data_IF_634314300167
#
_entry.id   IF_634314300167
#
_cell.length_a   1.000
_cell.length_b   1.000
_cell.length_c   1.000
_cell.angle_alpha   90.00
_cell.angle_beta   90.00
_cell.angle_gamma   90.00
#
_symmetry.space_group_name_H-M   'P 1'
#
loop_
_entity.id
_entity.type
_entity.pdbx_description
1 polymer ?
#
# COMPACT_ATOMS: atom_id res chain seq x y z
N UNK A 1 12.49 -5.67 -12.78
CA UNK A 1 11.53 -5.60 -12.59
C UNK A 1 10.94 -4.75 -11.95
N UNK A 2 10.27 -3.56 -11.69
CA UNK A 2 9.74 -2.74 -10.83
C UNK A 2 9.41 -3.05 -9.60
N UNK A 3 9.44 -2.57 -8.41
CA UNK A 3 9.20 -2.76 -7.05
C UNK A 3 7.63 -2.46 -7.00
N UNK A 4 6.98 -3.46 -6.91
CA UNK A 4 5.75 -4.08 -6.52
C UNK A 4 5.14 -3.01 -5.72
N UNK A 5 5.67 -2.94 -4.13
CA UNK A 5 5.54 -1.51 -3.02
C UNK A 5 5.40 -0.53 -3.84
N UNK A 6 6.93 -0.31 -4.14
CA UNK A 6 6.34 1.13 -5.16
C UNK A 6 5.25 1.58 -6.02
N UNK A 7 4.98 0.84 -6.60
CA UNK A 7 4.26 1.10 -7.69
C UNK A 7 2.91 1.22 -7.00
N UNK A 8 2.46 0.10 -5.81
CA UNK A 8 0.87 0.24 -4.70
C UNK A 8 1.58 1.62 -4.62
N UNK A 9 2.77 2.13 -4.00
CA UNK A 9 2.42 3.51 -3.23
C UNK A 9 2.23 4.80 -3.75
N UNK A 10 2.83 4.53 -5.71
CA UNK A 10 2.38 5.37 -6.19
C UNK A 10 0.92 5.39 -6.39
N UNK A 11 0.26 4.16 -6.65
CA UNK A 11 -1.29 4.16 -6.84
C UNK A 11 -2.44 5.41 -5.43
N UNK A 12 -1.51 4.57 -4.28
CA UNK A 12 -2.02 5.21 -3.25
C UNK A 12 -2.16 6.80 -3.01
N UNK A 13 -0.92 7.61 -3.73
CA UNK A 13 -0.67 8.76 -4.16
C UNK A 13 -1.48 9.58 -4.96
N UNK A 14 -2.16 8.92 -5.62
CA UNK A 14 -3.08 9.32 -6.67
C UNK A 14 -4.21 8.88 -6.23
N UNK A 15 -4.68 8.35 -5.46
CA UNK A 15 -5.90 8.33 -4.49
C UNK A 15 -6.23 9.28 -3.70
N UNK A 16 -4.83 9.39 -2.85
CA UNK A 16 -4.66 10.66 -1.72
C UNK A 16 -4.83 11.97 -2.30
N UNK A 17 -4.23 11.95 -3.65
CA UNK A 17 -4.30 13.49 -4.05
C UNK A 17 -4.86 14.83 -3.22
N UNK A 18 -6.52 14.21 -3.53
CA UNK A 18 -7.74 15.06 -3.25
C UNK A 18 -8.33 14.61 -2.28
N UNK A 19 -7.75 14.85 -1.28
CA UNK A 19 -7.44 14.64 0.57
C UNK A 19 -9.22 15.26 0.39
N UNK A 20 -9.75 14.59 1.07
CA UNK A 20 -11.15 15.36 1.62
C UNK A 20 -10.44 15.97 2.92
N UNK A 21 -10.99 17.70 3.19
CA UNK A 21 -11.00 18.27 3.95
C UNK A 21 -10.84 17.65 5.50
N UNK A 22 -11.57 16.99 5.46
CA UNK A 22 -11.95 16.34 7.05
C UNK A 22 -10.69 15.32 7.61
N UNK A 23 -9.98 14.74 6.41
CA UNK A 23 -8.42 14.08 6.42
C UNK A 23 -7.47 15.50 7.09
N UNK A 24 -7.79 16.57 6.52
CA UNK A 24 -6.09 17.66 6.57
C UNK A 24 -7.09 18.07 7.93
N UNK A 25 -7.81 18.33 8.33
CA UNK A 25 -8.54 18.55 9.68
C UNK A 25 -7.96 17.47 10.85
N UNK A 26 -8.11 16.38 10.36
CA UNK A 26 -7.39 15.46 11.62
C UNK A 26 -5.95 15.50 11.58
N UNK A 27 -5.45 15.99 10.61
CA UNK A 27 -3.99 15.72 10.39
C UNK A 27 -3.60 17.02 11.25
N UNK A 28 -4.01 18.32 10.85
CA UNK A 28 -3.81 19.66 11.46
C UNK A 28 -3.75 19.21 13.04
N UNK A 29 -5.06 18.43 13.50
CA UNK A 29 -4.93 18.75 15.23
C UNK A 29 -3.94 17.64 15.69
N UNK A 30 -4.15 16.49 14.86
CA UNK A 30 -2.77 15.95 15.62
C UNK A 30 -1.22 16.36 15.53
N UNK A 31 -1.06 17.69 14.38
CA UNK A 31 0.54 18.58 14.11
C UNK A 31 -0.04 18.92 15.52
N UNK A 32 -1.02 19.78 15.84
CA UNK A 32 -0.67 20.86 17.10
C UNK A 32 -0.76 19.98 17.97
N UNK A 33 -1.25 19.08 18.31
CA UNK A 33 -0.95 18.09 19.85
C UNK A 33 0.53 17.97 19.44
N UNK A 34 1.28 17.29 18.24
CA UNK A 34 2.71 16.72 18.35
C UNK A 34 3.61 17.90 18.18
N UNK A 35 3.04 19.36 18.25
CA UNK A 35 3.95 20.50 18.13
C UNK A 35 4.87 20.55 19.46
N UNK A 36 4.46 20.15 20.31
CA UNK A 36 5.72 20.65 21.70
C UNK A 36 5.20 19.91 22.73
N UNK A 37 6.53 19.43 23.66
CA UNK A 37 5.92 18.67 24.93
C UNK A 37 4.80 19.15 25.59
N UNK A 38 4.53 19.94 25.80
CA UNK A 38 3.53 21.03 26.50
C UNK A 38 2.06 20.62 25.83
N UNK A 39 2.32 20.53 24.33
CA UNK A 39 0.73 20.26 24.33
C UNK A 39 0.33 18.54 23.62
N UNK A 40 1.53 18.13 23.67
CA UNK A 40 1.05 16.45 24.28
C UNK A 40 1.09 16.30 25.17
N UNK A 41 1.60 16.94 26.84
CA UNK A 41 1.04 16.37 27.77
C UNK A 41 -0.53 16.90 28.15
N UNK A 42 -0.70 17.85 27.52
CA UNK A 42 -1.97 18.41 27.55
C UNK A 42 -3.16 17.51 27.01
N UNK A 43 -2.78 16.69 26.12
CA UNK A 43 -3.61 16.10 25.49
C UNK A 43 -3.79 15.03 26.01
N UNK A 44 -2.04 14.45 26.68
CA UNK A 44 -2.21 12.83 27.90
C UNK A 44 -3.47 12.95 28.78
N UNK A 45 -3.04 14.57 29.27
CA UNK A 45 -4.20 14.66 30.80
C UNK A 45 -5.89 14.54 29.89
N UNK A 46 -6.02 15.04 28.82
CA UNK A 46 -7.53 14.87 28.08
C UNK A 46 -7.44 13.77 27.85
N UNK A 47 -6.63 11.89 27.30
CA UNK A 47 -6.87 11.14 27.77
C UNK A 47 -6.88 10.52 28.92
N UNK A 48 -6.34 10.62 30.05
CA UNK A 48 -6.79 10.31 31.02
C UNK A 48 -8.20 10.98 32.04
N UNK A 49 -8.55 11.91 31.35
CA UNK A 49 -9.78 12.41 31.98
C UNK A 49 -11.01 11.75 31.28
N UNK A 50 -10.86 11.24 29.63
CA UNK A 50 -11.72 10.79 29.01
C UNK A 50 -11.20 9.16 29.29
N UNK A 51 -10.60 8.29 30.27
CA UNK A 51 -10.65 7.33 30.81
C UNK A 51 -10.59 6.27 29.74
N UNK A 52 -9.39 6.83 28.02
CA UNK A 52 -9.20 6.19 27.31
C UNK A 52 -8.20 5.41 26.98
N UNK A 53 -8.74 3.97 27.26
CA UNK A 53 -7.75 2.82 27.86
C UNK A 53 -7.04 2.01 26.31
N UNK A 54 -6.27 3.00 25.66
CA UNK A 54 -5.04 3.16 24.83
C UNK A 54 -3.61 3.23 25.05
N UNK A 55 -3.00 2.08 24.79
CA UNK A 55 -1.53 2.20 24.90
C UNK A 55 -0.83 3.01 23.58
N UNK A 56 -1.51 3.05 22.59
CA UNK A 56 -1.06 3.08 21.11
C UNK A 56 -0.75 4.97 21.59
N UNK A 57 0.38 5.12 20.81
CA UNK A 57 0.77 6.88 20.43
C UNK A 57 0.29 7.34 19.44
N UNK A 58 -0.30 8.12 19.25
CA UNK A 58 -1.01 8.86 17.42
C UNK A 58 0.42 9.38 16.96
N UNK A 59 0.49 8.89 15.70
CA UNK A 59 1.89 9.21 15.08
C UNK A 59 1.72 10.01 13.68
N UNK A 60 2.55 11.43 13.81
CA UNK A 60 2.54 11.96 12.58
C UNK A 60 2.71 11.71 11.27
N UNK A 61 1.74 12.23 10.55
CA UNK A 61 1.56 11.80 8.76
C UNK A 61 3.04 12.46 8.53
N UNK A 62 3.26 11.68 7.26
CA UNK A 62 4.67 11.97 6.44
C UNK A 62 4.12 12.11 4.93
N UNK A 63 4.15 13.21 4.99
CA UNK A 63 3.30 13.23 3.47
C UNK A 63 3.86 12.69 2.62
N UNK A 64 5.41 12.51 2.32
CA UNK A 64 5.96 11.35 1.04
C UNK A 64 5.50 10.01 1.27
N UNK A 65 5.42 9.73 2.51
CA UNK A 65 4.71 8.26 2.94
C UNK A 65 3.20 7.88 3.31
N UNK A 66 2.18 7.73 1.81
CA UNK A 66 0.88 7.34 2.30
C UNK A 66 0.84 6.22 3.54
N UNK A 67 1.59 5.30 3.79
CA UNK A 67 1.40 4.60 5.06
C UNK A 67 1.38 4.86 6.52
N UNK A 68 2.19 6.15 6.50
CA UNK A 68 1.98 7.57 7.56
C UNK A 68 0.78 7.81 8.25
N UNK A 69 0.18 8.45 6.69
CA UNK A 69 -1.61 8.74 6.99
C UNK A 69 -2.97 7.70 7.56
N UNK A 70 -2.72 6.03 6.55
CA UNK A 70 -3.15 5.46 7.55
C UNK A 70 -2.98 5.62 8.78
N UNK A 71 -1.51 4.97 9.57
CA UNK A 71 -1.31 4.98 11.09
C UNK A 71 -1.88 5.92 11.94
N UNK A 72 -1.34 6.99 10.84
CA UNK A 72 -1.95 8.51 11.93
C UNK A 72 -3.61 8.17 12.26
N UNK A 73 -4.55 8.23 11.05
CA UNK A 73 -5.63 7.82 11.20
C UNK A 73 -6.24 6.85 11.51
N UNK A 74 -5.62 5.47 11.73
CA UNK A 74 -6.22 3.94 12.71
C UNK A 74 -5.49 5.03 14.55
N UNK A 75 -4.83 5.20 14.80
CA UNK A 75 -4.38 5.59 15.57
C UNK A 75 -5.46 7.36 15.91
N UNK A 76 -5.96 8.39 15.53
CA UNK A 76 -6.33 9.37 15.63
C UNK A 76 -7.54 9.41 16.32
N UNK A 77 -8.61 8.23 15.27
CA UNK A 77 -9.73 7.95 15.45
C UNK A 77 -9.94 7.33 16.99
N UNK A 78 -9.30 6.25 17.92
CA UNK A 78 -8.99 5.98 18.72
C UNK A 78 -9.13 7.39 20.05
N UNK A 79 -8.83 8.30 19.57
CA UNK A 79 -8.56 9.10 20.57
C UNK A 79 -10.05 10.81 20.69
N UNK A 80 -10.43 10.72 19.40
CA UNK A 80 -11.33 11.23 18.94
C UNK A 80 -11.92 11.88 20.26
N UNK A 81 -12.46 11.58 21.31
CA UNK A 81 -13.25 12.19 22.79
C UNK A 81 -11.98 13.20 23.49
N UNK A 82 -11.11 12.78 23.27
CA UNK A 82 -9.68 13.32 23.73
C UNK A 82 -9.24 14.40 23.12
N UNK A 83 -9.44 14.72 21.51
CA UNK A 83 -9.35 15.82 20.80
C UNK A 83 -10.48 16.86 20.90
N UNK A 84 -11.68 16.07 20.87
CA UNK A 84 -12.88 17.15 21.68
C UNK A 84 -12.60 17.52 23.14
N UNK A 85 -12.54 16.99 23.92
CA UNK A 85 -12.04 17.85 25.47
C UNK A 85 -10.97 18.64 25.12
N UNK A 86 -9.66 18.81 24.13
CA UNK A 86 -8.73 19.58 24.00
C UNK A 86 -9.39 20.78 23.48
N UNK A 87 -10.27 20.76 22.67
CA UNK A 87 -10.69 21.64 21.90
C UNK A 87 -11.27 22.68 23.39
N UNK A 88 -12.05 22.49 24.30
CA UNK A 88 -12.57 23.27 25.65
C UNK A 88 -11.33 23.28 26.46
N UNK A 89 -10.84 22.82 26.35
CA UNK A 89 -9.20 22.41 27.35
C UNK A 89 -8.24 23.94 27.15
N UNK A 90 -7.61 23.67 25.66
CA UNK A 90 -6.82 24.43 25.62
C UNK A 90 -7.03 25.81 24.27
N UNK A 91 -7.14 26.98 24.69
CA UNK A 91 -8.03 27.99 23.75
C UNK A 91 -6.77 27.88 22.69
N UNK A 92 -5.59 27.66 22.64
CA UNK A 92 -5.10 28.16 21.65
C UNK A 92 -4.91 26.90 20.69
N UNK A 93 -5.43 26.00 21.23
CA UNK A 93 -6.00 25.04 19.72
C UNK A 93 -7.15 25.48 18.98
N UNK A 94 -8.05 26.18 19.47
CA UNK A 94 -9.07 26.66 18.67
C UNK A 94 -8.75 27.97 18.07
N UNK A 95 -8.02 28.63 18.82
CA UNK A 95 -7.23 29.64 17.98
C UNK A 95 -6.24 29.27 16.92
N UNK A 96 -5.38 28.87 16.72
CA UNK A 96 -4.69 28.07 15.46
C UNK A 96 -5.04 27.27 14.66
N UNK A 97 -6.11 26.72 14.89
CA UNK A 97 -6.89 25.72 13.95
C UNK A 97 -8.30 25.96 13.29
N UNK A 98 -8.58 27.13 13.95
CA UNK A 98 -9.76 28.47 12.97
C UNK A 98 -9.41 29.40 11.87
N UNK A 99 -9.68 29.06 10.67
CA UNK A 99 -8.66 29.97 10.01
C UNK A 99 -9.08 31.52 9.94
N UNK A 100 -8.08 32.23 9.78
CA UNK A 100 -8.52 33.87 10.01
C UNK A 100 -9.27 34.39 8.27
N UNK A 101 -10.41 34.69 8.55
CA UNK A 101 -10.99 35.00 7.71
C UNK A 101 -11.46 36.11 7.62
N UNK A 102 -11.35 36.91 6.88
CA UNK A 102 -11.96 38.54 6.87
C UNK A 102 -12.94 38.54 5.39
N UNK A 103 -14.43 39.18 6.21
CA UNK A 103 -15.36 39.52 4.96
C UNK A 103 -14.45 40.63 3.99
N UNK A 104 -14.77 40.58 2.56
CA UNK A 104 -14.34 41.24 1.36
C UNK A 104 -15.38 41.39 0.63
N UNK A 105 -15.63 42.40 -0.16
CA UNK A 105 -16.44 42.68 -1.27
C UNK A 105 -15.79 42.12 -2.26
N UNK A 106 -16.37 41.33 -3.16
CA UNK A 106 -15.83 40.38 -4.55
C UNK A 106 -16.32 41.60 -5.61
N UNK A 107 -16.06 41.36 -7.10
CA UNK A 107 -15.83 42.28 -7.76
C UNK A 107 -17.50 42.84 -8.20
N UNK A 108 -18.66 41.51 -7.88
CA UNK A 108 -19.84 41.60 -8.10
C UNK A 108 -20.48 42.04 -7.16
N UNK A 109 -19.49 43.32 -5.82
CA UNK A 109 -20.85 43.74 -4.48
C UNK A 109 -20.80 42.97 -3.68
N UNK A 110 -20.73 41.09 -3.95
CA UNK A 110 -21.01 40.49 -2.78
C UNK A 110 -20.06 39.77 -1.70
N UNK A 111 -20.32 39.94 -0.32
CA UNK A 111 -19.54 39.66 0.65
C UNK A 111 -19.01 38.16 0.62
N UNK A 112 -17.75 38.13 0.40
CA UNK A 112 -17.21 36.91 0.17
C UNK A 112 -15.97 37.08 1.46
N UNK A 113 -16.16 35.40 2.23
CA UNK A 113 -14.74 35.22 3.33
C UNK A 113 -13.15 35.56 2.40
N UNK A 114 -12.48 36.40 2.51
CA UNK A 114 -11.06 35.95 1.72
C UNK A 114 -9.83 35.87 2.93
N UNK A 115 -9.25 34.62 3.04
CA UNK A 115 -8.01 34.24 4.11
C UNK A 115 -7.09 35.91 4.27
N UNK A 116 -6.51 35.69 5.62
CA UNK A 116 -5.77 36.57 6.00
C UNK A 116 -4.63 36.37 5.30
N UNK A 117 -3.74 35.36 5.74
CA UNK A 117 -2.71 35.12 5.27
C UNK A 117 -2.44 34.10 4.45
N UNK A 118 -1.09 33.32 3.47
CA UNK A 118 -1.25 32.56 2.98
C UNK A 118 -0.68 31.59 3.90
N UNK A 119 -0.47 31.21 4.80
CA UNK A 119 -0.04 29.93 5.98
C UNK A 119 -1.45 29.66 6.58
N UNK A 120 -2.40 30.38 6.53
CA UNK A 120 -3.91 29.96 7.04
C UNK A 120 -4.33 29.11 6.10
N UNK A 121 -3.81 29.08 4.74
CA UNK A 121 -4.82 28.32 3.19
C UNK A 121 -4.49 26.57 3.53
N UNK A 122 -3.61 26.55 4.67
CA UNK A 122 -3.69 24.85 4.92
C UNK A 122 -4.67 24.62 6.28
N UNK A 123 -4.86 25.63 6.81
CA UNK A 123 -5.96 25.25 7.84
C UNK A 123 -7.21 25.19 7.61
N UNK A 124 -8.00 24.01 8.13
CA UNK A 124 -9.30 23.81 7.39
C UNK A 124 -10.22 23.99 8.49
N UNK A 125 -10.07 24.13 9.61
CA UNK A 125 -11.21 24.50 10.85
C UNK A 125 -10.47 23.08 11.67
N UNK A 126 -11.33 22.87 13.25
CA UNK A 126 -11.41 21.95 13.70
C UNK A 126 -11.98 20.74 13.47
N UNK A 127 -11.30 19.63 13.67
CA UNK A 127 -12.65 17.78 13.42
C UNK A 127 -13.91 18.11 13.96
N UNK A 128 -14.81 17.83 13.02
CA UNK A 128 -16.13 17.81 13.61
C UNK A 128 -16.36 16.19 13.84
N UNK A 129 -17.51 15.87 14.04
CA UNK A 129 -18.35 14.21 14.13
C UNK A 129 -17.95 13.54 12.88
N UNK A 130 -18.70 14.36 11.54
CA UNK A 130 -18.47 14.42 10.66
C UNK A 130 -17.15 13.82 9.95
N UNK A 131 -16.06 14.22 10.45
CA UNK A 131 -14.87 14.33 10.06
C UNK A 131 -14.36 12.59 10.48
N UNK A 132 -14.43 12.88 11.66
CA UNK A 132 -13.84 11.39 11.85
C UNK A 132 -14.92 10.02 12.09
N UNK A 133 -16.26 10.10 11.33
CA UNK A 133 -17.12 9.35 11.06
C UNK A 133 -16.36 8.98 9.28
N UNK A 134 -15.85 10.11 8.72
CA UNK A 134 -15.44 10.40 7.53
C UNK A 134 -14.24 9.25 7.51
N UNK A 135 -13.28 9.43 8.41
CA UNK A 135 -12.12 8.46 8.57
C UNK A 135 -12.11 7.44 9.12
N UNK A 136 -13.27 6.77 10.19
CA UNK A 136 -13.90 5.68 10.28
C UNK A 136 -14.12 4.74 9.05
N UNK A 137 -15.03 5.30 7.99
CA UNK A 137 -15.71 4.94 7.01
C UNK A 137 -14.50 4.78 6.23
N UNK A 138 -13.30 5.39 6.14
CA UNK A 138 -11.94 5.20 5.14
C UNK A 138 -11.27 4.51 5.44
N UNK A 139 -10.86 4.02 6.89
CA UNK A 139 -10.07 2.67 7.06
C UNK A 139 -10.05 1.81 6.94
N UNK A 140 -11.21 1.03 6.50
CA UNK A 140 -11.28 0.07 6.00
C UNK A 140 -10.55 -0.46 5.03
N UNK A 141 -10.91 0.57 3.52
CA UNK A 141 -10.52 1.22 2.70
C UNK A 141 -8.61 1.20 2.57
N UNK A 142 -8.57 1.51 3.12
CA UNK A 142 -6.69 1.70 3.55
C UNK A 142 -6.33 0.73 3.70
N UNK A 143 -6.25 -0.11 4.62
CA UNK A 143 -6.09 -0.81 5.22
C UNK A 143 -5.88 -1.83 4.30
N UNK A 144 -6.64 -2.42 3.47
CA UNK A 144 -6.61 -3.22 2.08
C UNK A 144 -5.05 -2.81 1.43
N UNK A 145 -4.55 -1.29 1.54
CA UNK A 145 -3.64 -1.30 0.61
C UNK A 145 -2.16 -1.48 1.47
N UNK A 146 -2.52 -0.97 2.79
CA UNK A 146 -1.57 -1.11 3.93
C UNK A 146 -1.03 -2.58 4.36
N UNK A 147 -1.67 -3.55 4.38
CA UNK A 147 -1.39 -4.68 4.64
C UNK A 147 -0.58 -5.70 3.06
N UNK A 148 -1.78 -5.08 2.05
CA UNK A 148 -0.92 -5.19 0.77
C UNK A 148 0.63 -4.96 0.76
N UNK A 149 0.67 -3.49 1.07
CA UNK A 149 1.81 -2.86 1.28
C UNK A 149 3.27 -3.73 2.16
N UNK A 150 2.78 -4.06 3.19
CA UNK A 150 3.44 -4.93 4.03
C UNK A 150 3.68 -6.31 3.88
N UNK A 151 2.89 -6.90 3.20
CA UNK A 151 2.99 -8.42 2.57
C UNK A 151 4.00 -8.01 0.60
N UNK A 152 3.89 -7.11 0.56
CA UNK A 152 4.99 -6.90 -0.77
C UNK A 152 6.44 -6.23 -0.54
N UNK A 153 6.36 -5.87 0.61
CA UNK A 153 8.04 -5.04 1.21
C UNK A 153 8.57 -6.07 1.96
N UNK A 154 8.12 -7.25 2.53
CA UNK A 154 9.22 -8.26 2.89
C UNK A 154 10.37 -8.61 2.84
N UNK A 155 11.63 -8.81 3.09
CA UNK A 155 12.69 -9.12 2.59
C UNK A 155 13.08 -10.40 3.25
N UNK A 156 12.34 -10.75 4.37
CA UNK A 156 12.31 -12.57 4.92
C UNK A 156 11.62 -13.63 4.31
N UNK A 157 10.75 -13.18 3.46
CA UNK A 157 10.20 -14.57 2.69
C UNK A 157 10.22 -13.92 1.22
N UNK A 158 10.07 -15.18 0.71
CA UNK A 158 10.04 -15.10 -1.31
C UNK A 158 8.44 -14.07 -1.40
N UNK A 159 8.70 -12.86 -1.93
CA UNK A 159 7.34 -11.84 -2.55
C UNK A 159 7.04 -12.34 -4.06
N UNK A 160 8.39 -13.29 -4.88
CA UNK A 160 7.78 -13.18 -5.90
C UNK A 160 6.42 -14.17 -6.17
N UNK A 161 6.08 -15.03 -5.71
CA UNK A 161 4.61 -15.68 -5.65
C UNK A 161 3.41 -15.16 -5.52
N UNK A 162 3.97 -14.53 -4.04
CA UNK A 162 2.66 -13.28 -3.68
C UNK A 162 2.38 -12.03 -4.87
N UNK A 163 3.20 -11.97 -5.16
CA UNK A 163 3.46 -10.31 -6.32
C UNK A 163 1.95 -10.15 -6.62
N UNK A 164 2.21 -11.29 -7.74
CA UNK A 164 0.62 -11.10 -9.16
C UNK A 164 -0.41 -11.83 -8.35
N UNK A 165 -0.69 -12.02 -6.89
CA UNK A 165 -2.02 -11.79 -6.47
C UNK A 165 -2.38 -10.95 -5.90
N UNK A 166 -1.74 -10.65 -5.15
CA UNK A 166 -1.70 -8.93 -4.37
C UNK A 166 -1.96 -8.12 -5.68
N UNK A 167 -0.96 -7.76 -6.62
CA UNK A 167 -0.97 -6.87 -7.68
C UNK A 167 -2.45 -7.15 -8.80
N UNK A 168 -3.00 -8.15 -8.64
CA UNK A 168 -4.66 -8.31 -9.59
C UNK A 168 -5.51 -8.35 -8.45
N UNK A 169 -5.27 -8.24 -6.93
CA UNK A 169 -6.47 -8.53 -6.21
C UNK A 169 -6.89 -7.03 -5.58
N UNK A 170 -5.86 -6.22 -5.80
CA UNK A 170 -6.04 -4.47 -6.00
C UNK A 170 -6.86 -4.18 -6.92
N UNK A 171 -6.08 -4.19 -8.29
CA UNK A 171 -6.90 -4.63 -9.60
C UNK A 171 -8.66 -4.69 -9.26
N UNK A 172 -8.64 -6.07 -8.96
CA UNK A 172 -10.18 -6.55 -8.67
C UNK A 172 -11.18 -5.18 -7.29
N UNK A 173 -10.20 -5.34 -6.79
CA UNK A 173 -10.72 -4.08 -5.35
C UNK A 173 -10.93 -3.15 -5.84
N UNK A 174 -10.26 -2.25 -6.48
CA UNK A 174 -10.48 -1.12 -7.57
C UNK A 174 -11.72 -0.89 -8.12
N UNK A 175 -11.83 -1.86 -8.75
CA UNK A 175 -13.00 -2.15 -10.11
C UNK A 175 -14.53 -2.50 -8.84
N UNK A 176 -14.61 -3.29 -7.80
CA UNK A 176 -15.64 -3.00 -7.31
C UNK A 176 -15.66 -2.37 -6.34
N UNK A 177 -14.81 -1.27 -5.75
CA UNK A 177 -15.52 0.10 -5.27
C UNK A 177 -15.73 0.99 -6.02
N UNK A 178 -15.54 0.84 -7.69
CA UNK A 178 -15.47 1.98 -8.61
C UNK A 178 -17.17 1.43 -9.02
N UNK A 179 -18.09 0.30 -9.12
CA UNK A 179 -19.49 0.02 -8.82
C UNK A 179 -19.81 0.07 -7.40
N UNK A 180 -19.65 0.40 -6.07
CA UNK A 180 -20.08 0.98 -5.01
C UNK A 180 -20.89 1.78 -5.01
N UNK A 181 -21.59 2.29 -4.17
CA UNK A 181 -22.46 3.44 -4.27
C UNK A 181 -22.17 4.88 -3.72
N UNK A 182 -20.92 5.22 -2.71
CA UNK A 182 -20.27 6.17 -2.46
C UNK A 182 -19.42 6.52 -3.45
N UNK A 183 -19.57 8.05 -3.95
CA UNK A 183 -19.39 8.60 -5.10
C UNK A 183 -17.71 8.95 -5.02
N UNK A 184 -17.49 9.19 -3.87
CA UNK A 184 -16.22 9.90 -3.30
C UNK A 184 -15.40 8.88 -3.62
N UNK A 185 -15.59 7.32 -2.63
CA UNK A 185 -14.38 6.70 -2.66
C UNK A 185 -14.42 5.98 -4.29
N UNK A 186 -15.57 5.91 -5.15
CA UNK A 186 -15.62 5.16 -7.04
C UNK A 186 -14.88 6.72 -7.52
N UNK A 187 -14.82 7.72 -7.29
CA UNK A 187 -13.60 8.62 -7.60
C UNK A 187 -12.63 8.49 -7.71
N UNK A 188 -11.93 7.96 -6.14
CA UNK A 188 -10.74 7.85 -5.94
C UNK A 188 -10.35 6.76 -6.59
N UNK A 189 -10.85 5.82 -6.13
CA UNK A 189 -11.35 4.27 -6.83
C UNK A 189 -10.51 4.29 -8.61
N UNK A 190 -11.21 5.15 -9.32
CA UNK A 190 -11.55 5.59 -11.04
C UNK A 190 -9.68 5.99 -10.92
N UNK A 191 -9.47 7.18 -10.42
CA UNK A 191 -7.79 7.73 -10.37
C UNK A 191 -7.06 6.60 -10.21
N UNK A 192 -6.90 5.72 -8.95
CA UNK A 192 -6.04 5.03 -8.42
C UNK A 192 -6.20 3.44 -10.03
N UNK A 193 -7.23 3.18 -10.48
CA UNK A 193 -7.29 2.34 -11.12
C UNK A 193 -6.60 2.63 -12.55
N UNK A 194 -6.70 3.71 -13.15
CA UNK A 194 -5.74 4.49 -14.00
C UNK A 194 -4.55 4.54 -13.72
N UNK A 195 -4.11 4.95 -12.59
CA UNK A 195 -2.60 4.98 -12.08
C UNK A 195 -1.90 3.63 -12.05
N UNK A 196 -3.05 2.35 -11.80
CA UNK A 196 -2.81 0.87 -11.81
C UNK A 196 -2.63 0.42 -12.91
N UNK A 197 -3.19 1.07 -14.12
CA UNK A 197 -3.41 -0.23 -15.39
C UNK A 197 -2.03 0.61 -16.19
N UNK A 198 -1.70 1.67 -15.81
CA UNK A 198 -0.42 1.84 -16.44
C UNK A 198 0.98 1.37 -16.62
N UNK A 199 0.68 1.00 -14.94
CA UNK A 199 1.61 -0.79 -15.67
C UNK A 199 1.33 -1.61 -15.54
N UNK A 200 -0.06 -2.01 -15.48
CA UNK A 200 -0.57 -3.41 -15.23
C UNK A 200 -1.83 -4.07 -16.66
N UNK A 201 -2.45 -2.98 -17.69
CA UNK A 201 -3.17 -3.22 -18.71
C UNK A 201 -2.17 -3.65 -19.91
N UNK A 202 -1.10 -2.82 -20.07
CA UNK A 202 -0.26 -3.79 -21.22
C UNK A 202 0.52 -5.00 -21.26
N UNK A 203 -0.59 -6.26 -21.80
CA UNK A 203 0.15 -7.68 -21.93
C UNK A 203 1.42 -7.88 -22.29
N UNK A 204 2.05 -6.85 -23.57
CA UNK A 204 2.87 -7.08 -24.04
C UNK A 204 4.20 -6.63 -22.65
N UNK A 205 3.79 -5.74 -22.30
CA UNK A 205 4.83 -4.97 -21.52
C UNK A 205 5.01 -5.86 -19.82
N UNK A 206 4.15 -6.84 -19.90
CA UNK A 206 3.79 -7.41 -18.80
C UNK A 206 5.26 -8.98 -18.70
N UNK A 207 5.75 -8.84 -17.41
CA UNK A 207 6.70 -10.03 -17.24
C UNK A 207 6.01 -11.44 -16.47
N UNK A 208 6.45 -12.04 -17.73
CA UNK A 208 5.51 -13.25 -17.56
C UNK A 208 6.03 -14.19 -16.63
N UNK A 209 7.19 -14.49 -16.16
CA UNK A 209 7.53 -14.47 -14.81
C UNK A 209 6.60 -14.15 -13.55
N UNK A 210 6.25 -13.44 -12.99
CA UNK A 210 5.46 -13.08 -12.02
C UNK A 210 3.84 -14.30 -12.12
N UNK A 211 3.86 -14.69 -13.84
CA UNK A 211 2.53 -15.91 -13.11
C UNK A 211 3.35 -16.98 -13.62
N UNK A 212 4.01 -17.19 -13.90
CA UNK A 212 5.31 -18.68 -14.09
C UNK A 212 5.37 -18.79 -12.21
N UNK A 213 5.82 -17.62 -11.49
CA UNK A 213 5.97 -17.93 -10.40
C UNK A 213 4.68 -18.30 -9.59
N UNK A 214 3.81 -17.91 -9.98
CA UNK A 214 2.21 -18.73 -8.95
C UNK A 214 2.09 -20.03 -9.25
N UNK A 215 2.05 -19.91 -10.74
CA UNK A 215 1.93 -21.35 -11.58
C UNK A 215 2.57 -22.73 -10.70
N UNK A 216 4.09 -22.15 -10.43
CA UNK A 216 4.91 -23.02 -10.05
C UNK A 216 4.66 -22.91 -8.58
N UNK A 217 4.18 -22.04 -7.47
CA UNK A 217 3.59 -22.42 -6.48
C UNK A 217 2.71 -23.37 -6.61
N UNK A 218 2.84 -24.58 -5.51
CA UNK A 218 2.10 -25.63 -5.10
C UNK A 218 0.67 -25.53 -4.58
N UNK A 219 0.46 -24.27 -3.87
CA UNK A 219 -1.16 -23.83 -3.51
C UNK A 219 -2.28 -23.29 -4.57
N UNK A 220 -1.43 -22.91 -5.51
CA UNK A 220 -2.23 -22.36 -7.06
C UNK A 220 -2.03 -23.37 -8.17
N UNK A 221 -2.67 -23.27 -9.36
CA UNK A 221 -2.52 -23.77 -10.34
C UNK A 221 -3.06 -23.29 -11.78
N UNK A 222 -2.45 -23.48 -12.90
CA UNK A 222 -2.25 -22.70 -14.29
C UNK A 222 -4.07 -22.52 -14.51
N UNK A 223 -4.90 -23.26 -13.73
CA UNK A 223 -6.13 -23.02 -14.07
C UNK A 223 -6.38 -21.32 -13.07
N UNK A 224 -5.73 -21.41 -11.85
CA UNK A 224 -5.97 -19.94 -11.37
C UNK A 224 -5.62 -18.40 -11.94
N UNK A 225 -3.95 -19.24 -12.92
CA UNK A 225 -3.71 -17.87 -13.67
C UNK A 225 -4.19 -17.61 -15.16
N UNK A 226 -5.00 -18.65 -15.23
CA UNK A 226 -5.92 -18.21 -16.53
C UNK A 226 -7.30 -17.63 -16.15
N UNK A 227 -7.53 -17.89 -14.93
CA UNK A 227 -8.63 -17.16 -14.51
C UNK A 227 -8.87 -16.11 -14.24
N UNK A 228 -7.67 -15.62 -13.56
CA UNK A 228 -6.96 -14.15 -13.27
C UNK A 228 -7.05 -13.01 -14.55
N UNK A 229 -6.49 -13.85 -15.79
CA UNK A 229 -5.73 -13.64 -16.87
C UNK A 229 -7.46 -13.11 -17.46
N UNK A 230 -8.30 -13.73 -17.86
CA UNK A 230 -9.35 -13.52 -18.24
C UNK A 230 -10.76 -12.70 -17.93
N UNK A 231 -10.32 -12.62 -16.26
CA UNK A 231 -11.34 -11.81 -15.46
C UNK A 231 -10.66 -9.89 -15.05
N UNK A 232 -9.21 -9.89 -16.14
CA UNK A 232 -8.46 -8.73 -16.30
C UNK A 232 -8.44 -8.11 -17.35
N UNK A 233 -8.31 -8.60 -18.52
CA UNK A 233 -8.24 -8.53 -19.56
C UNK A 233 -9.19 -8.69 -20.71
N UNK A 234 -9.77 -8.21 -21.89
CA UNK A 234 -10.63 -8.20 -23.34
C UNK A 234 -10.08 -9.74 -23.62
N UNK A 235 -11.00 -10.18 -24.64
CA UNK A 235 -10.58 -11.66 -24.92
C UNK A 235 -9.31 -12.15 -25.66
N UNK A 236 -9.36 -10.81 -26.58
CA UNK A 236 -7.61 -10.87 -27.30
C UNK A 236 -6.71 -10.72 -26.49
N UNK A 237 -6.20 -10.24 -25.70
CA UNK A 237 -5.27 -10.02 -24.66
C UNK A 237 -5.05 -10.89 -24.01
N UNK A 238 -6.44 -11.36 -23.10
CA UNK A 238 -6.27 -12.53 -22.42
C UNK A 238 -5.73 -13.70 -22.95
N UNK A 239 -6.07 -14.23 -24.46
CA UNK A 239 -5.75 -15.05 -25.10
C UNK A 239 -4.28 -14.89 -25.75
N UNK A 240 -3.58 -14.35 -26.10
CA UNK A 240 -2.14 -13.46 -26.12
C UNK A 240 -1.61 -13.97 -24.81
N UNK A 241 -1.76 -13.30 -23.29
CA UNK A 241 -1.44 -13.42 -22.36
C UNK A 241 -1.24 -15.23 -21.65
N UNK A 242 -2.43 -15.73 -21.72
CA UNK A 242 -2.39 -17.41 -21.65
C UNK A 242 -1.44 -18.15 -22.26
N UNK A 243 -1.33 -17.27 -23.91
CA UNK A 243 -0.47 -18.64 -24.86
C UNK A 243 1.13 -18.29 -24.26
N UNK A 244 1.53 -16.98 -24.11
CA UNK A 244 2.87 -16.32 -23.71
C UNK A 244 2.78 -17.23 -22.34
N UNK A 245 2.23 -17.19 -21.32
CA UNK A 245 2.54 -18.17 -20.15
C UNK A 245 2.50 -19.61 -20.23
N UNK A 246 1.93 -20.23 -21.34
CA UNK A 246 2.03 -21.51 -21.83
C UNK A 246 3.24 -21.90 -22.33
N UNK A 247 3.96 -21.36 -23.21
CA UNK A 247 4.58 -21.34 -23.93
C UNK A 247 6.00 -21.21 -23.11
N UNK A 248 5.86 -19.83 -22.49
CA UNK A 248 7.14 -20.19 -21.05
C UNK A 248 7.37 -21.48 -20.32
N UNK A 249 6.16 -21.96 -19.84
CA UNK A 249 6.43 -22.76 -18.88
C UNK A 249 6.40 -24.00 -19.61
N UNK A 250 5.80 -24.36 -20.73
CA UNK A 250 6.75 -25.49 -21.72
C UNK A 250 7.97 -25.53 -21.82
N UNK A 251 8.38 -24.54 -22.48
CA UNK A 251 9.77 -24.23 -22.69
C UNK A 251 10.79 -24.61 -21.54
N UNK A 252 10.53 -24.31 -20.05
CA UNK A 252 11.17 -24.28 -19.17
C UNK A 252 11.51 -26.27 -18.79
N UNK A 253 9.94 -26.63 -18.94
CA UNK A 253 9.74 -28.05 -18.63
C UNK A 253 10.74 -28.76 -19.57
N UNK A 254 10.89 -28.68 -21.05
CA UNK A 254 11.44 -28.95 -21.83
C UNK A 254 13.09 -28.94 -21.79
N UNK A 255 13.44 -27.40 -21.35
CA UNK A 255 14.85 -27.38 -20.29
C UNK A 255 15.01 -28.24 -19.20
N UNK A 256 14.22 -28.46 -18.49
CA UNK A 256 14.49 -29.18 -17.46
C UNK A 256 14.58 -30.74 -17.56
N UNK A 257 13.83 -30.91 -18.46
CA UNK A 257 13.63 -32.77 -19.39
C UNK A 257 15.20 -32.79 -19.92
N UNK A 258 15.38 -31.52 -21.09
CA UNK A 258 16.92 -32.00 -21.67
C UNK A 258 17.93 -31.87 -20.81
N UNK A 259 18.02 -31.43 -19.64
CA UNK A 259 19.09 -31.46 -18.85
C UNK A 259 18.96 -33.09 -18.16
N UNK A 260 19.67 -33.74 -18.59
CA UNK A 260 19.33 -35.32 -17.70
C UNK A 260 19.51 -35.43 -16.62
N UNK A 261 18.87 -36.30 -16.06
CA UNK A 261 18.07 -36.31 -14.23
C UNK A 261 19.42 -36.16 -14.11
N UNK A 262 20.06 -35.52 -12.89
CA UNK A 262 21.81 -35.66 -11.98
C UNK A 262 20.83 -37.68 -12.05
N UNK A 263 21.70 -38.33 -11.96
CA UNK A 263 21.74 -39.54 -11.61
C UNK A 263 21.36 -39.86 -10.68
N UNK A 264 19.96 -40.60 -10.33
CA UNK A 264 19.38 -40.71 -9.07
C UNK A 264 20.98 -41.87 -8.26
N UNK A 265 21.42 -40.75 -7.38
CA UNK A 265 21.99 -41.18 -6.63
C UNK A 265 20.86 -42.48 -5.93
N UNK A 266 20.99 -43.65 -5.56
CA UNK A 266 20.18 -44.46 -5.34
C UNK A 266 20.69 -44.52 -3.90
N UNK A 267 19.56 -43.51 -3.31
CA UNK A 267 19.28 -42.80 -1.94
C UNK A 267 19.45 -44.70 -1.06
N UNK A 268 19.01 -45.26 -1.16
CA UNK A 268 18.55 -46.56 -0.43
C UNK A 268 20.25 -47.30 -0.22
N UNK A 269 21.79 -46.90 -0.87
CA UNK A 269 23.05 -46.63 -0.78
C UNK A 269 23.82 -45.78 0.52
N UNK A 270 23.13 -44.91 0.51
CA UNK A 270 23.68 -43.59 0.86
C UNK A 270 23.58 -43.26 2.27
N UNK A 271 23.80 -44.23 2.98
CA UNK A 271 23.72 -44.53 4.71
C UNK A 271 25.15 -44.21 5.30
N UNK A 272 26.48 -43.74 4.24
CA UNK A 272 27.78 -43.75 5.23
C UNK A 272 28.34 -42.59 4.00
N UNK A 273 27.91 -41.77 3.59
CA UNK A 273 28.77 -40.43 3.62
C UNK A 273 28.94 -39.40 4.65
N UNK A 274 30.20 -39.19 4.90
CA UNK A 274 31.33 -38.54 5.74
C UNK A 274 30.48 -37.27 5.86
N UNK A 275 30.36 -36.51 6.78
CA UNK A 275 30.14 -35.38 7.05
C UNK A 275 30.82 -34.13 6.14
N UNK A 276 31.90 -34.56 5.86
CA UNK A 276 33.39 -33.59 4.82
C UNK A 276 32.74 -33.94 3.33
N UNK A 277 32.26 -34.78 3.27
CA UNK A 277 31.75 -35.11 1.58
C UNK A 277 30.67 -33.98 1.02
N UNK A 278 29.59 -33.89 2.25
CA UNK A 278 28.75 -33.16 2.26
C UNK A 278 29.29 -31.72 2.35
N UNK A 279 29.85 -31.52 2.74
CA UNK A 279 30.91 -29.78 2.93
C UNK A 279 31.61 -29.65 1.95
N UNK A 280 32.04 -30.73 1.12
CA UNK A 280 33.14 -30.44 -0.41
C UNK A 280 31.54 -29.94 -1.24
N UNK A 281 30.44 -30.65 -1.66
CA UNK A 281 29.44 -31.00 -2.66
C UNK A 281 28.62 -29.26 -2.50
N UNK A 282 28.51 -29.11 -1.12
CA UNK A 282 28.14 -27.55 -0.94
C UNK A 282 28.97 -26.41 -1.33
N UNK A 283 30.19 -26.67 -1.11
CA UNK A 283 31.40 -25.76 -1.51
C UNK A 283 30.99 -25.48 -2.72
N UNK A 284 31.29 -26.71 -3.53
CA UNK A 284 31.15 -26.66 -5.32
C UNK A 284 29.88 -26.01 -5.73
N UNK A 285 29.13 -26.27 -5.32
CA UNK A 285 28.11 -25.76 -5.29
C UNK A 285 27.82 -23.94 -4.86
N UNK A 286 28.43 -23.64 -3.53
CA UNK A 286 28.50 -21.78 -3.73
C UNK A 286 29.42 -21.55 -4.75
N UNK A 287 30.52 -22.30 -5.12
CA UNK A 287 31.61 -22.09 -5.69
C UNK A 287 31.03 -21.87 -7.45
N UNK A 288 29.90 -22.45 -7.66
CA UNK A 288 29.72 -22.56 -8.92
C UNK A 288 28.88 -21.49 -8.71
N UNK A 289 27.93 -21.09 -8.09
CA UNK A 289 26.81 -19.77 -7.71
C UNK A 289 27.78 -18.40 -7.93
N UNK A 290 28.93 -18.37 -7.24
CA UNK A 290 29.99 -17.70 -7.37
C UNK A 290 30.11 -17.58 -8.80
N UNK A 291 30.73 -18.38 -9.70
CA UNK A 291 31.00 -18.16 -10.69
C UNK A 291 30.26 -17.43 -11.81
N UNK A 292 28.76 -17.90 -11.44
CA UNK A 292 28.07 -16.78 -12.16
C UNK A 292 27.45 -15.19 -12.44
N UNK A 293 28.12 -15.09 -11.51
CA UNK A 293 28.13 -13.06 -11.37
C UNK A 293 28.62 -12.48 -12.67
N UNK A 294 27.70 -11.92 -13.41
CA UNK A 294 27.99 -11.20 -14.70
C UNK A 294 28.14 -10.05 -14.31
N UNK A 295 29.65 -9.61 -14.78
CA UNK A 295 30.54 -8.34 -14.36
C UNK A 295 29.44 -7.01 -15.08
N UNK A 296 29.24 -6.40 -13.73
CA UNK A 296 28.02 -5.05 -13.66
C UNK A 296 29.55 -3.75 -14.61
N UNK A 297 28.86 -3.70 -16.12
CA UNK A 297 29.59 -2.39 -16.69
C UNK A 297 28.78 -2.34 -17.17
N UNK A 298 28.29 -0.52 -16.94
CA UNK A 298 27.62 0.74 -17.51
C UNK A 298 26.05 0.91 -17.63
#
# INVERSE_FOLDING_TARGET
MRCAAHILSLTMKEGLKDLDDSIVRIKCAVKYMRSSPARAQRFKSCIEKERIDSKSDVCLDVETRWNSTYLMLESAVKFQKAFELLETADSKHVEELTPNVRAVRNSEGEMIESMTDKRDSRIRGLPSEFDWDYACNLLPFLKVFYDTTLRLSGSLYVTGNPYMVEIYAIGFFLIRLMAGSDENLAAMASRMKKKHDKYWANVDKINVLLFIAVVLDPRFKLRYVHWVIEKTYNAKSAHFLKEKVNTVLKNMFDIYNAKSPPKVVDLTQATEMSNNEIRNLLGAAVDYMNSMHFDEED
#
